data_IF_780181058030
#
_entry.id   IF_780181058030
#
_cell.length_a   1.000
_cell.length_b   1.000
_cell.length_c   1.000
_cell.angle_alpha   90.00
_cell.angle_beta   90.00
_cell.angle_gamma   90.00
#
_symmetry.space_group_name_H-M   'P 1'
#
loop_
_entity.id
_entity.type
_entity.pdbx_description
1 polymer ?
#
# COMPACT_ATOMS: atom_id res chain seq x y z
N UNK A 1 16.58 10.35 13.23
CA UNK A 1 17.09 11.10 11.78
C UNK A 1 16.30 11.72 11.48
N UNK A 2 16.45 12.11 10.02
CA UNK A 2 15.09 12.92 9.22
C UNK A 2 14.67 12.17 7.92
N UNK A 3 13.51 12.89 7.47
CA UNK A 3 13.28 11.93 6.69
C UNK A 3 14.33 11.49 4.76
N UNK A 4 14.15 10.73 4.27
CA UNK A 4 15.05 10.19 3.57
C UNK A 4 16.48 9.53 3.99
N UNK A 5 16.29 9.07 5.11
CA UNK A 5 17.93 8.88 5.92
C UNK A 5 18.97 9.20 5.80
N UNK A 6 20.08 8.03 5.55
CA UNK A 6 21.20 8.43 5.12
C UNK A 6 21.80 9.54 4.26
N UNK A 7 21.28 8.90 2.91
CA UNK A 7 21.29 9.89 2.33
C UNK A 7 21.07 10.99 1.97
N UNK A 8 20.05 11.92 2.34
CA UNK A 8 19.70 12.86 2.19
C UNK A 8 20.31 14.26 3.31
N UNK A 9 20.59 12.99 4.68
CA UNK A 9 20.95 13.87 5.97
C UNK A 9 22.82 13.67 5.56
N UNK A 10 22.98 13.08 4.68
CA UNK A 10 24.95 13.10 4.39
C UNK A 10 25.63 12.56 5.61
N UNK A 11 25.19 12.02 6.26
CA UNK A 11 25.30 11.43 7.37
C UNK A 11 25.97 9.57 7.22
N UNK A 12 26.72 8.99 8.55
CA UNK A 12 27.27 7.59 8.13
C UNK A 12 26.76 6.73 9.49
N UNK A 13 26.05 7.19 9.70
CA UNK A 13 25.52 7.30 11.31
C UNK A 13 24.70 5.46 11.49
N UNK A 14 24.67 4.29 10.11
CA UNK A 14 24.23 3.61 9.98
C UNK A 14 25.52 2.87 10.25
N UNK A 15 26.56 3.07 9.89
CA UNK A 15 27.46 2.08 9.79
C UNK A 15 27.46 1.60 11.94
N UNK A 16 27.23 3.32 12.63
CA UNK A 16 27.47 2.86 14.21
C UNK A 16 26.23 1.99 14.42
N UNK A 17 24.94 2.40 14.07
CA UNK A 17 24.06 1.81 14.95
C UNK A 17 23.49 0.29 14.13
N UNK A 18 24.12 -0.05 12.97
CA UNK A 18 23.85 -1.55 12.42
C UNK A 18 24.95 -2.77 13.22
N UNK A 19 25.81 -1.76 14.18
CA UNK A 19 26.56 -2.50 15.26
C UNK A 19 25.30 -3.02 16.49
N UNK A 20 24.31 -2.67 16.33
CA UNK A 20 23.28 -2.80 17.33
C UNK A 20 21.96 -2.94 17.16
N UNK A 21 21.97 -3.96 15.27
CA UNK A 21 20.87 -4.38 14.76
C UNK A 21 19.75 -3.34 14.37
N UNK A 22 20.68 -2.07 13.96
CA UNK A 22 19.24 -0.98 13.84
C UNK A 22 19.63 -0.01 12.97
N UNK A 23 18.88 -0.16 11.25
CA UNK A 23 18.94 0.81 10.78
C UNK A 23 17.96 1.82 10.06
N UNK A 24 18.51 3.10 9.83
CA UNK A 24 17.44 4.01 9.24
C UNK A 24 17.35 3.71 7.75
N UNK A 25 16.07 3.43 7.46
CA UNK A 25 15.83 3.58 5.96
C UNK A 25 16.00 4.90 5.11
N UNK A 26 16.20 4.70 4.21
CA UNK A 26 15.89 5.86 3.26
C UNK A 26 14.46 6.17 2.80
N UNK A 27 13.56 6.22 3.61
CA UNK A 27 12.05 6.29 3.19
C UNK A 27 11.45 8.05 4.12
N UNK A 28 10.36 8.13 3.84
CA UNK A 28 9.64 9.11 4.46
C UNK A 28 8.14 8.37 5.24
N UNK A 29 8.06 8.29 6.08
CA UNK A 29 6.62 8.46 6.29
C UNK A 29 5.57 9.14 5.76
N UNK A 30 4.43 8.57 5.24
CA UNK A 30 3.04 9.46 4.78
C UNK A 30 1.84 9.10 5.63
N UNK A 31 1.08 10.14 5.67
CA UNK A 31 -0.44 9.62 6.30
C UNK A 31 -1.13 8.80 4.70
N UNK A 32 -2.21 8.17 5.00
CA UNK A 32 -2.91 7.69 4.07
C UNK A 32 -3.97 8.26 3.73
N UNK A 33 -4.90 8.84 5.06
CA UNK A 33 -5.57 9.55 5.57
C UNK A 33 -5.51 10.76 5.84
N UNK A 34 -6.25 11.75 5.62
CA UNK A 34 -6.01 13.20 6.39
C UNK A 34 -7.10 13.28 7.44
N UNK A 35 -6.34 13.75 8.35
CA UNK A 35 -6.65 13.99 9.68
C UNK A 35 -5.62 14.82 10.59
N UNK A 36 -6.38 16.47 10.96
CA UNK A 36 -6.04 17.39 11.51
C UNK A 36 -4.56 18.18 10.61
N UNK A 37 -4.00 17.58 10.73
CA UNK A 37 -2.39 18.75 9.95
C UNK A 37 -2.46 18.07 8.00
N UNK A 38 -1.96 19.62 7.67
CA UNK A 38 -2.37 19.49 6.24
C UNK A 38 -1.27 18.74 5.58
N UNK A 39 0.08 19.18 5.63
CA UNK A 39 1.27 18.11 5.55
C UNK A 39 1.22 16.68 5.37
N UNK A 40 1.25 16.08 4.37
CA UNK A 40 0.91 14.24 4.33
C UNK A 40 2.00 13.65 5.03
N UNK A 41 3.04 14.31 5.06
CA UNK A 41 4.11 13.71 6.15
C UNK A 41 4.15 14.29 7.94
N UNK A 42 3.37 14.80 8.34
CA UNK A 42 2.82 15.10 9.50
C UNK A 42 1.87 14.00 9.84
N UNK A 43 2.46 12.84 10.26
CA UNK A 43 1.93 11.66 9.95
C UNK A 43 1.49 11.70 11.64
N UNK A 44 -0.21 11.61 11.72
CA UNK A 44 -0.65 11.10 13.14
C UNK A 44 -0.97 9.85 13.35
N UNK A 45 0.16 9.30 14.58
CA UNK A 45 0.26 7.65 14.94
C UNK A 45 -1.15 7.17 16.14
N UNK A 46 -1.95 6.81 15.60
CA UNK A 46 -2.77 6.29 16.84
C UNK A 46 -2.44 4.96 17.40
N UNK A 47 -2.02 4.04 16.69
CA UNK A 47 -2.09 2.89 17.05
C UNK A 47 -0.29 2.13 16.99
N UNK A 48 0.50 2.43 16.75
CA UNK A 48 1.70 2.94 16.71
C UNK A 48 2.45 2.00 17.84
N UNK A 49 1.74 1.90 19.04
CA UNK A 49 2.81 1.20 20.57
C UNK A 49 2.51 -0.12 20.35
N UNK A 50 3.96 -0.66 20.12
CA UNK A 50 4.28 -2.30 19.97
C UNK A 50 4.74 -2.89 21.60
N UNK A 51 5.22 -1.96 22.47
CA UNK A 51 5.30 -2.46 23.62
C UNK A 51 4.41 -2.02 25.16
N UNK A 52 4.02 -2.59 25.53
CA UNK A 52 3.44 -2.04 26.18
C UNK A 52 3.57 -1.31 27.74
N UNK A 53 4.50 -1.64 28.03
CA UNK A 53 5.52 -1.19 28.86
C UNK A 53 5.59 0.55 28.60
N UNK A 54 5.54 0.88 27.24
CA UNK A 54 5.98 2.46 26.84
C UNK A 54 4.30 3.44 27.68
N UNK A 55 2.94 2.36 27.32
CA UNK A 55 1.62 3.44 27.89
C UNK A 55 1.70 3.48 29.37
N UNK A 56 2.04 2.42 30.06
CA UNK A 56 2.63 1.82 31.39
C UNK A 56 3.43 3.38 31.68
N UNK A 57 4.43 3.05 31.00
CA UNK A 57 5.42 4.60 32.01
C UNK A 57 4.95 6.05 31.66
N UNK A 58 3.82 6.28 30.77
CA UNK A 58 3.22 7.27 30.19
C UNK A 58 2.05 7.60 31.42
N UNK A 59 1.57 7.02 32.25
CA UNK A 59 0.74 7.06 32.73
C UNK A 59 -0.70 6.86 32.29
N UNK A 60 -0.76 6.27 31.20
CA UNK A 60 -1.99 6.05 30.60
C UNK A 60 -2.76 4.38 31.01
N UNK A 61 -3.48 4.69 31.78
CA UNK A 61 -4.75 3.06 31.81
C UNK A 61 -4.58 2.62 30.58
N UNK A 62 -3.91 1.11 30.39
CA UNK A 62 -4.06 0.15 28.90
C UNK A 62 -5.93 -0.03 29.71
N UNK A 63 -6.86 -0.02 28.85
CA UNK A 63 -8.31 -0.50 28.94
C UNK A 63 -8.16 -2.25 28.75
N UNK A 64 -8.78 -2.92 29.34
CA UNK A 64 -8.89 -4.11 29.47
C UNK A 64 -9.44 -4.61 28.22
N UNK A 65 -8.40 -5.26 27.63
CA UNK A 65 -8.96 -6.25 26.48
C UNK A 65 -9.57 -6.13 25.30
N UNK A 66 -10.04 -5.63 25.19
CA UNK A 66 -11.08 -5.49 24.02
C UNK A 66 -11.55 -4.21 23.31
N UNK A 67 -11.01 -3.38 23.36
CA UNK A 67 -11.42 -2.14 22.81
C UNK A 67 -9.59 -1.21 21.88
N UNK A 68 -9.03 -2.40 21.21
CA UNK A 68 -7.02 -2.88 20.67
C UNK A 68 -6.83 -1.65 19.65
N UNK A 69 -7.82 -1.01 19.51
CA UNK A 69 -7.34 -0.30 17.97
C UNK A 69 -7.29 1.37 18.26
N UNK A 70 -7.94 2.15 19.45
CA UNK A 70 -7.82 3.38 19.01
C UNK A 70 -7.45 3.83 20.90
N UNK A 71 -7.08 3.24 21.70
CA UNK A 71 -6.46 3.60 22.97
C UNK A 71 -5.15 3.54 23.69
N UNK A 72 -4.78 4.15 22.88
CA UNK A 72 -2.74 3.85 23.07
C UNK A 72 -2.63 5.60 23.15
N UNK A 73 -0.94 5.57 23.33
CA UNK A 73 -0.09 6.69 22.89
C UNK A 73 -0.41 7.04 21.89
N UNK A 74 -0.94 8.19 21.30
CA UNK A 74 -1.28 9.12 19.91
C UNK A 74 0.16 9.75 20.40
N UNK A 75 0.34 9.96 18.76
CA UNK A 75 1.54 10.81 18.91
C UNK A 75 1.38 11.49 17.31
N UNK A 76 2.26 12.52 17.01
CA UNK A 76 2.54 13.13 15.82
C UNK A 76 3.99 12.53 15.55
N UNK A 77 4.31 12.13 14.19
CA UNK A 77 5.25 11.66 13.47
C UNK A 77 5.70 12.26 12.60
N UNK A 78 6.36 13.61 12.49
CA UNK A 78 6.95 14.59 11.20
C UNK A 78 7.83 14.28 10.82
N UNK A 79 8.23 14.65 9.43
CA UNK A 79 8.81 14.70 8.67
C UNK A 79 9.95 13.32 8.88
N UNK A 80 9.79 11.85 9.40
CA UNK A 80 10.61 10.66 9.72
C UNK A 80 10.36 10.01 8.95
N UNK A 81 11.76 9.53 8.79
CA UNK A 81 12.03 7.74 8.29
C UNK A 81 11.60 6.61 9.26
N UNK A 82 11.72 5.59 8.56
CA UNK A 82 11.41 4.13 9.22
C UNK A 82 12.44 3.13 9.35
N UNK A 83 12.66 2.89 10.84
CA UNK A 83 13.98 2.19 11.16
C UNK A 83 13.58 0.63 10.98
N UNK A 84 14.97 -0.36 10.34
CA UNK A 84 15.03 -1.58 10.57
C UNK A 84 15.35 -1.92 11.86
N UNK A 85 15.11 -3.28 12.17
CA UNK A 85 15.58 -3.15 13.65
C UNK A 85 15.35 -4.88 13.27
N UNK A 86 16.68 -5.43 14.00
CA UNK A 86 17.03 -6.99 13.78
C UNK A 86 16.86 -7.60 15.72
N UNK A 87 16.89 -8.55 15.93
CA UNK A 87 16.87 -9.30 17.12
C UNK A 87 17.63 -8.95 18.55
N UNK A 88 18.25 -8.06 18.41
CA UNK A 88 19.30 -7.73 19.22
C UNK A 88 18.97 -6.49 20.18
N UNK A 89 17.61 -6.25 19.17
CA UNK A 89 17.42 -4.18 19.67
C UNK A 89 15.67 -4.89 19.92
N UNK A 90 14.98 -3.65 20.74
CA UNK A 90 12.99 -3.63 21.02
C UNK A 90 13.01 -2.98 19.91
N UNK A 91 11.70 -3.23 19.11
CA UNK A 91 11.17 -2.41 18.07
C UNK A 91 9.73 -1.98 19.03
N UNK A 92 9.77 -0.16 19.92
CA UNK A 92 9.22 0.27 20.89
C UNK A 92 7.49 1.20 19.97
N UNK A 93 8.11 1.56 19.04
CA UNK A 93 6.91 2.46 18.20
C UNK A 93 6.73 2.11 16.69
N UNK A 94 5.82 2.09 16.43
CA UNK A 94 5.65 1.45 14.38
C UNK A 94 5.08 2.98 14.16
N UNK A 95 4.75 2.87 12.90
CA UNK A 95 3.77 3.56 11.86
C UNK A 95 2.39 3.87 11.87
N UNK A 96 1.78 2.38 12.69
CA UNK A 96 0.61 2.02 12.72
C UNK A 96 -0.43 1.48 11.17
N UNK A 97 -1.37 1.32 11.27
CA UNK A 97 -2.08 0.88 9.91
C UNK A 97 -2.80 2.20 9.52
N UNK A 98 -2.52 3.51 9.91
CA UNK A 98 -3.00 4.67 9.00
C UNK A 98 -2.10 5.74 8.20
N UNK A 99 -0.48 4.96 8.05
CA UNK A 99 0.57 5.25 7.84
C UNK A 99 1.36 4.36 6.62
N UNK A 100 1.64 5.25 5.43
CA UNK A 100 2.62 4.24 4.67
C UNK A 100 4.27 4.49 5.14
N UNK A 101 4.94 3.76 4.78
CA UNK A 101 4.34 2.14 5.08
C UNK A 101 4.09 1.68 6.43
N UNK A 102 2.73 0.70 6.26
CA UNK A 102 2.17 0.98 7.19
C UNK A 102 2.72 -0.41 8.14
N UNK A 103 2.85 -0.53 9.29
CA UNK A 103 3.20 -0.94 10.36
C UNK A 103 4.93 -1.33 10.70
N UNK A 104 5.86 -0.12 10.16
CA UNK A 104 6.99 -0.34 10.27
C UNK A 104 7.78 0.67 11.77
N UNK A 105 8.89 -0.01 12.13
CA UNK A 105 9.06 0.83 12.93
C UNK A 105 9.50 1.86 13.08
N UNK A 106 9.66 3.14 13.85
CA UNK A 106 10.27 3.92 14.36
C UNK A 106 10.85 4.83 15.13
N UNK A 107 10.90 3.88 16.48
CA UNK A 107 11.58 3.84 17.47
C UNK A 107 11.91 2.45 17.69
N UNK A 108 13.73 2.15 17.96
CA UNK A 108 14.05 1.25 18.21
C UNK A 108 14.86 1.78 19.90
N UNK A 109 14.62 0.74 21.21
CA UNK A 109 15.64 0.46 22.09
C UNK A 109 16.51 -0.53 21.67
N UNK A 110 17.84 -0.52 22.81
CA UNK A 110 18.78 -1.31 22.67
C UNK A 110 19.34 -1.14 24.12
N UNK A 111 19.09 -2.50 24.74
CA UNK A 111 20.45 -2.25 26.23
C UNK A 111 21.20 -3.36 25.76
N UNK A 112 22.78 -3.05 26.34
CA UNK A 112 23.52 -3.79 25.94
C UNK A 112 23.82 -4.98 27.03
N UNK A 113 23.97 -6.15 26.95
CA UNK A 113 23.55 -7.17 28.52
C UNK A 113 24.99 -7.23 28.84
N UNK A 114 26.12 -6.95 28.05
CA UNK A 114 27.68 -7.20 28.20
C UNK A 114 28.18 -6.08 29.75
N UNK A 115 29.09 -6.32 30.41
CA UNK A 115 29.05 -5.49 31.78
C UNK A 115 29.60 -3.97 31.92
N UNK A 116 29.50 -3.62 30.22
CA UNK A 116 29.14 -1.94 30.29
C UNK A 116 27.49 -1.66 30.28
N UNK A 117 26.79 -1.07 31.19
CA UNK A 117 25.54 -1.15 30.78
C UNK A 117 25.27 0.34 29.87
N UNK A 118 25.63 -0.20 28.80
CA UNK A 118 25.04 1.15 27.47
C UNK A 118 23.15 0.86 27.50
N UNK A 119 22.96 1.68 27.21
CA UNK A 119 21.36 2.46 26.69
C UNK A 119 21.69 3.46 25.54
N UNK A 120 20.99 2.38 24.25
CA UNK A 120 21.12 3.29 22.61
C UNK A 120 19.36 3.49 22.76
N UNK A 121 18.64 4.90 22.50
CA UNK A 121 17.95 5.11 21.76
C UNK A 121 17.41 5.61 20.51
N UNK A 122 17.05 4.85 19.47
CA UNK A 122 16.73 5.60 17.86
C UNK A 122 15.65 5.75 17.56
N UNK A 123 15.44 6.93 17.18
CA UNK A 123 14.05 7.42 16.50
C UNK A 123 14.21 8.43 15.20
N UNK A 124 13.53 7.64 14.34
CA UNK A 124 13.94 8.17 12.55
C UNK A 124 13.16 9.42 12.37
N UNK A 125 12.22 10.62 13.39
CA UNK A 125 12.05 11.51 13.09
C UNK A 125 12.76 12.55 14.77
N UNK A 126 13.46 13.72 13.83
CA UNK A 126 13.68 15.25 14.74
C UNK A 126 13.16 16.04 15.19
N UNK A 127 11.70 15.74 14.44
CA UNK A 127 11.12 16.93 14.23
C UNK A 127 10.28 16.60 15.50
N UNK A 128 10.10 15.54 15.62
CA UNK A 128 8.90 14.92 16.82
C UNK A 128 9.09 15.69 17.66
N UNK A 129 10.32 16.07 18.14
CA UNK A 129 10.39 17.07 19.76
C UNK A 129 10.85 18.25 19.32
N UNK A 130 10.28 18.98 18.10
CA UNK A 130 10.74 20.22 17.91
C UNK A 130 9.73 20.66 18.95
N UNK A 131 9.93 22.25 19.14
CA UNK A 131 8.79 23.09 19.66
C UNK A 131 6.99 23.04 19.37
N UNK A 132 7.47 23.11 17.33
CA UNK A 132 6.02 22.89 17.15
C UNK A 132 5.36 21.41 17.01
N UNK A 133 6.08 20.56 17.50
CA UNK A 133 5.20 19.42 17.94
C UNK A 133 5.00 18.75 18.68
N UNK A 134 6.47 19.11 20.02
CA UNK A 134 6.30 18.74 21.35
C UNK A 134 5.05 18.77 22.01
N UNK A 135 4.12 19.70 22.49
CA UNK A 135 2.96 20.30 22.68
C UNK A 135 2.10 19.03 22.38
N UNK A 136 1.81 18.38 21.28
CA UNK A 136 1.12 18.24 20.68
C UNK A 136 0.81 16.76 20.58
N UNK A 137 -0.46 16.00 20.70
CA UNK A 137 -0.99 15.32 21.18
C UNK A 137 -0.07 13.98 22.45
N UNK A 138 0.35 13.30 22.50
CA UNK A 138 1.15 12.58 23.25
C UNK A 138 2.82 12.82 23.48
N UNK A 139 3.40 13.79 22.19
CA UNK A 139 4.79 13.57 22.09
C UNK A 139 5.81 13.60 23.77
N UNK A 140 4.97 14.85 24.01
CA UNK A 140 5.74 14.90 25.63
C UNK A 140 5.48 14.17 26.48
N UNK A 141 4.95 12.89 26.47
CA UNK A 141 4.67 11.79 27.10
C UNK A 141 6.10 10.77 27.01
N UNK A 142 6.13 10.98 25.13
CA UNK A 142 6.96 9.75 24.40
C UNK A 142 8.48 10.45 25.12
N UNK A 143 8.55 11.32 25.07
CA UNK A 143 10.02 12.37 25.34
C UNK A 143 10.00 11.92 27.05
N UNK A 144 8.83 11.92 27.56
CA UNK A 144 9.59 10.98 29.12
C UNK A 144 9.67 10.00 29.51
N UNK A 145 9.32 9.18 28.49
CA UNK A 145 9.42 7.27 28.46
C UNK A 145 10.68 7.47 28.13
N UNK A 146 11.31 8.41 26.68
CA UNK A 146 12.63 8.04 26.15
C UNK A 146 13.37 8.48 27.63
N UNK A 147 13.53 9.68 27.94
CA UNK A 147 14.23 10.30 29.23
C UNK A 147 14.39 9.55 29.96
N UNK A 148 13.55 8.68 30.81
CA UNK A 148 13.09 7.74 32.21
C UNK A 148 13.98 6.25 31.44
N UNK A 149 13.56 5.86 30.01
CA UNK A 149 14.47 4.82 29.79
C UNK A 149 16.00 4.66 29.88
N UNK A 150 16.49 6.05 29.30
CA UNK A 150 17.97 6.53 29.69
C UNK A 150 18.55 6.57 30.70
N UNK A 151 17.44 7.56 31.37
CA UNK A 151 18.07 7.74 33.22
C UNK A 151 17.65 6.11 34.56
N UNK A 152 16.73 5.76 34.29
CA UNK A 152 16.87 5.02 34.87
C UNK A 152 16.28 3.76 34.69
N UNK A 153 15.92 3.57 33.31
CA UNK A 153 15.65 2.18 32.56
C UNK A 153 14.71 1.59 33.58
N UNK A 154 13.84 0.87 32.73
CA UNK A 154 12.97 -0.26 32.81
C UNK A 154 12.33 -1.33 31.68
N UNK A 155 12.28 -2.56 32.30
CA UNK A 155 12.16 -3.49 31.99
C UNK A 155 11.29 -3.37 30.69
N UNK A 156 11.12 -3.60 29.40
CA UNK A 156 10.43 -3.95 28.40
C UNK A 156 9.89 -5.40 28.64
N UNK A 157 8.21 -4.94 27.97
CA UNK A 157 7.94 -6.67 28.07
C UNK A 157 8.17 -7.60 27.04
N UNK A 158 8.61 -8.94 27.49
CA UNK A 158 9.57 -9.59 27.03
C UNK A 158 8.74 -10.11 25.41
N UNK A 159 6.92 -10.41 26.11
CA UNK A 159 6.50 -11.32 24.35
C UNK A 159 6.29 -10.53 23.22
N UNK A 160 5.76 -8.98 23.87
CA UNK A 160 6.13 -7.83 22.52
C UNK A 160 7.32 -7.47 22.52
N UNK A 161 8.27 -7.58 22.75
CA UNK A 161 9.90 -7.62 22.32
C UNK A 161 10.07 -8.80 21.44
N UNK A 162 9.49 -10.06 21.58
CA UNK A 162 10.20 -11.16 20.85
C UNK A 162 9.19 -11.27 19.06
N UNK A 163 7.92 -10.45 19.75
CA UNK A 163 7.49 -10.73 18.36
C UNK A 163 6.52 -9.48 18.17
N UNK A 164 6.96 -8.53 17.97
CA UNK A 164 6.25 -7.37 17.90
C UNK A 164 5.61 -7.53 16.55
N UNK A 165 4.46 -6.83 16.45
CA UNK A 165 3.65 -6.30 15.30
C UNK A 165 3.71 -5.73 14.50
N UNK A 166 4.37 -5.86 13.44
CA UNK A 166 5.40 -5.63 12.33
C UNK A 166 4.97 -5.69 10.86
N UNK A 167 4.69 -5.33 10.03
CA UNK A 167 4.45 -5.61 8.93
C UNK A 167 6.04 -5.65 8.05
N UNK A 168 5.97 -6.70 7.01
CA UNK A 168 7.44 -6.98 6.14
C UNK A 168 7.10 -5.79 5.20
N UNK A 169 8.55 -4.98 4.89
CA UNK A 169 8.37 -3.89 3.75
C UNK A 169 8.01 -4.55 2.65
N UNK A 170 7.29 -3.89 1.59
CA UNK A 170 6.49 -4.38 0.39
C UNK A 170 7.14 -3.51 -0.46
N UNK A 171 8.12 -3.42 -1.13
CA UNK A 171 8.63 -2.18 -2.14
C UNK A 171 7.60 -1.98 -3.42
N UNK A 172 6.92 -0.62 -2.94
CA UNK A 172 6.25 -0.71 -4.39
C UNK A 172 7.59 -0.30 -5.72
N UNK A 173 7.30 -0.81 -6.44
CA UNK A 173 8.32 -0.57 -7.64
C UNK A 173 7.68 1.20 -7.83
N UNK A 174 9.40 1.85 -8.31
CA UNK A 174 8.75 3.29 -9.29
C UNK A 174 8.08 3.80 -9.86
N UNK A 175 6.61 3.71 -9.84
CA UNK A 175 5.67 4.17 -10.93
C UNK A 175 5.80 5.39 -11.73
N UNK A 176 6.29 6.34 -10.92
CA UNK A 176 6.77 7.03 -12.19
C UNK A 176 7.79 6.71 -12.85
N UNK A 177 8.91 6.93 -12.81
CA UNK A 177 10.09 5.76 -13.47
C UNK A 177 9.43 5.07 -14.49
N UNK A 178 8.65 4.44 -13.66
CA UNK A 178 8.08 3.24 -14.96
C UNK A 178 7.33 3.26 -15.73
N UNK A 179 6.34 4.35 -15.67
CA UNK A 179 5.18 5.33 -16.39
C UNK A 179 6.03 6.54 -17.80
N UNK A 180 7.69 6.82 -17.02
CA UNK A 180 8.52 7.77 -18.08
C UNK A 180 8.98 6.52 -18.57
N UNK A 181 9.20 4.92 -18.69
CA UNK A 181 9.50 3.97 -19.77
C UNK A 181 8.59 3.74 -20.48
N UNK A 182 9.21 3.76 -22.21
CA UNK A 182 8.42 3.81 -23.21
C UNK A 182 8.39 2.23 -23.02
N UNK A 183 6.88 1.76 -22.82
CA UNK A 183 6.11 0.65 -22.88
C UNK A 183 6.20 0.33 -24.64
N UNK A 184 7.05 -0.24 -24.91
CA UNK A 184 7.21 -1.11 -26.44
C UNK A 184 5.42 -1.95 -25.97
N UNK A 185 4.41 -1.48 -26.09
CA UNK A 185 3.31 -2.46 -26.74
C UNK A 185 3.96 -3.42 -27.63
N UNK A 186 4.03 -4.45 -27.36
CA UNK A 186 3.27 -5.72 -28.33
C UNK A 186 1.93 -6.10 -28.25
N UNK A 187 1.70 -4.85 -28.69
CA UNK A 187 0.00 -4.58 -29.29
C UNK A 187 0.26 -5.55 -30.30
N UNK A 188 0.14 -7.00 -30.15
CA UNK A 188 -0.29 -7.72 -31.75
C UNK A 188 -1.54 -6.62 -32.25
N UNK A 189 -1.54 -5.13 -32.89
CA UNK A 189 -2.25 -4.77 -33.72
C UNK A 189 -2.95 -5.63 -34.04
N UNK A 190 -4.25 -5.60 -33.80
CA UNK A 190 -5.36 -6.13 -34.75
C UNK A 190 -5.11 -4.61 -36.08
N UNK A 191 -3.92 -5.12 -36.53
CA UNK A 191 -3.43 -4.60 -37.78
C UNK A 191 -4.35 -5.12 -38.89
N UNK A 192 -5.43 -5.45 -38.84
CA UNK A 192 -6.47 -5.53 -39.92
C UNK A 192 -7.02 -4.80 -39.87
N UNK A 193 -7.53 -3.64 -40.99
CA UNK A 193 -8.16 -2.70 -41.58
C UNK A 193 -8.01 -1.45 -41.17
N UNK A 194 -6.81 -1.01 -41.78
CA UNK A 194 -6.22 0.71 -42.52
C UNK A 194 -5.09 0.67 -43.00
N UNK A 195 -4.13 0.00 -43.60
CA UNK A 195 -2.78 0.42 -43.97
C UNK A 195 -3.74 0.22 -45.95
N UNK A 196 -3.39 1.77 -46.20
CA UNK A 196 -3.78 2.10 -47.54
C UNK A 196 -2.45 1.07 -48.19
N UNK A 197 -3.32 0.52 -49.54
CA UNK A 197 -3.15 -0.54 -50.56
C UNK A 197 -2.10 -0.38 -51.44
N UNK A 198 -0.96 -0.13 -50.63
CA UNK A 198 0.02 0.19 -52.18
C UNK A 198 1.19 0.11 -51.29
N UNK A 199 1.96 -1.30 -50.72
CA UNK A 199 2.70 -1.36 -50.25
C UNK A 199 4.40 -0.87 -50.73
N UNK A 200 4.49 -1.14 -52.09
CA UNK A 200 5.39 -0.91 -52.98
C UNK A 200 5.95 0.51 -52.65
N UNK A 201 5.28 1.64 -52.39
CA UNK A 201 5.53 3.01 -51.95
C UNK A 201 6.68 2.73 -51.00
N UNK A 202 6.95 1.95 -50.10
CA UNK A 202 8.17 1.57 -48.78
C UNK A 202 9.13 1.31 -49.90
N UNK A 203 9.28 0.87 -50.80
CA UNK A 203 10.51 0.53 -51.20
C UNK A 203 11.02 1.68 -52.14
N UNK A 204 12.33 2.54 -51.70
CA UNK A 204 12.95 2.93 -52.23
C UNK A 204 13.87 2.71 -53.20
N UNK A 205 13.98 2.76 -54.37
CA UNK A 205 14.73 1.95 -55.40
C UNK A 205 15.52 3.08 -55.61
N UNK A 206 16.05 4.03 -55.23
CA UNK A 206 16.94 4.86 -55.73
C UNK A 206 18.28 4.65 -54.22
N UNK A 207 17.89 3.99 -53.59
CA UNK A 207 18.53 3.18 -52.38
C UNK A 207 19.67 2.26 -53.19
N UNK A 208 19.20 1.92 -53.71
CA UNK A 208 20.15 0.73 -54.32
C UNK A 208 20.15 1.19 -55.98
N UNK A 209 21.60 1.70 -56.25
CA UNK A 209 21.59 1.69 -57.39
C UNK A 209 22.93 1.02 -57.69
N UNK A 210 23.53 -0.06 -58.55
CA UNK A 210 25.22 -0.91 -58.61
C UNK A 210 25.63 0.14 -59.68
N UNK A 211 26.33 0.72 -58.95
CA UNK A 211 27.58 1.53 -59.86
C UNK A 211 28.68 0.73 -59.71
N UNK A 212 28.99 0.55 -61.18
CA UNK A 212 30.16 -0.83 -61.22
C UNK A 212 31.17 0.35 -61.90
N UNK A 213 31.35 1.48 -61.34
CA UNK A 213 32.61 2.58 -61.74
C UNK A 213 34.30 2.22 -61.11
N UNK A 214 33.96 1.34 -60.12
CA UNK A 214 35.30 0.99 -58.99
C UNK A 214 35.47 -0.29 -59.19
N UNK A 215 34.67 -1.08 -60.05
CA UNK A 215 35.17 -2.04 -60.65
C UNK A 215 36.64 -2.38 -60.81
N UNK A 216 37.02 -1.79 -62.26
CA UNK A 216 38.47 -1.45 -62.55
C UNK A 216 39.46 -1.40 -61.79
N UNK A 217 39.39 -0.46 -60.71
CA UNK A 217 40.32 -0.40 -59.34
C UNK A 217 40.52 -1.52 -58.87
N UNK A 218 39.47 -2.26 -58.69
CA UNK A 218 39.31 -3.19 -57.92
C UNK A 218 40.41 -4.72 -58.49
N UNK A 219 39.99 -5.12 -59.69
CA UNK A 219 40.84 -6.16 -60.38
C UNK A 219 42.52 -5.58 -60.45
N UNK A 220 42.80 -4.46 -60.85
CA UNK A 220 44.23 -3.65 -60.46
C UNK A 220 44.73 -4.21 -59.03
N UNK A 221 43.97 -3.96 -58.05
CA UNK A 221 44.22 -4.24 -56.59
C UNK A 221 44.75 -5.64 -56.35
N UNK A 222 43.92 -6.60 -57.10
CA UNK A 222 44.11 -7.74 -56.78
C UNK A 222 46.00 -8.41 -57.27
N UNK A 223 46.20 -7.66 -58.54
CA UNK A 223 47.31 -8.04 -58.76
C UNK A 223 48.37 -7.15 -57.85
N UNK A 224 48.52 -6.03 -57.38
CA UNK A 224 48.75 -4.96 -56.25
C UNK A 224 48.75 -6.16 -54.88
N UNK A 225 47.97 -6.63 -54.60
CA UNK A 225 47.73 -7.54 -53.20
C UNK A 225 48.24 -9.31 -53.56
N UNK A 226 48.79 -9.65 -54.65
CA UNK A 226 49.02 -10.85 -54.89
C UNK A 226 47.93 -11.61 -55.05
N UNK A 227 46.66 -11.44 -54.96
CA UNK A 227 45.51 -12.11 -54.83
C UNK A 227 45.00 -12.16 -56.22
N UNK A 228 44.94 -14.11 -56.11
CA UNK A 228 43.89 -14.28 -57.37
C UNK A 228 42.67 -14.26 -57.63
N UNK A 229 42.55 -13.40 -58.90
CA UNK A 229 40.96 -13.13 -59.44
C UNK A 229 40.42 -14.21 -59.58
N UNK A 230 39.40 -15.02 -58.58
CA UNK A 230 38.51 -16.31 -59.35
C UNK A 230 37.98 -15.96 -58.31
N UNK A 231 36.38 -16.20 -59.17
CA UNK A 231 35.20 -16.25 -58.61
C UNK A 231 35.29 -16.87 -56.76
N UNK A 232 34.80 -16.10 -55.98
CA UNK A 232 34.86 -16.41 -54.48
C UNK A 232 33.99 -17.96 -54.13
N UNK A 233 34.38 -19.05 -53.77
CA UNK A 233 34.52 -20.36 -53.58
C UNK A 233 33.64 -20.06 -51.91
N UNK A 234 32.45 -20.72 -51.64
CA UNK A 234 32.17 -20.55 -50.32
C UNK A 234 33.03 -21.33 -49.51
N UNK A 235 34.31 -21.03 -48.52
CA UNK A 235 34.41 -21.52 -47.65
C UNK A 235 33.47 -21.54 -46.66
N UNK A 236 32.98 -22.71 -46.48
CA UNK A 236 31.76 -22.79 -45.02
C UNK A 236 32.87 -22.74 -44.04
N UNK A 237 32.86 -21.54 -42.72
CA UNK A 237 33.57 -21.67 -41.83
C UNK A 237 33.11 -22.57 -41.02
N UNK A 238 34.08 -23.32 -40.18
CA UNK A 238 33.85 -24.31 -39.22
C UNK A 238 33.55 -23.21 -37.78
N UNK A 239 32.88 -23.05 -37.19
CA UNK A 239 32.69 -22.77 -36.12
C UNK A 239 32.25 -23.44 -35.11
N UNK A 240 32.89 -23.62 -33.98
CA UNK A 240 32.95 -24.73 -32.79
C UNK A 240 31.51 -23.74 -31.98
N UNK A 241 30.64 -24.17 -31.92
CA UNK A 241 29.24 -23.77 -31.54
C UNK A 241 29.52 -24.37 -29.66
N UNK A 242 30.02 -23.66 -28.85
CA UNK A 242 29.80 -24.50 -27.60
C UNK A 242 28.53 -24.62 -26.81
N UNK A 243 28.26 -23.78 -27.47
CA UNK A 243 26.63 -24.27 -26.70
C UNK A 243 25.51 -25.39 -27.65
N UNK A 244 24.47 -25.69 -26.51
CA UNK A 244 23.28 -26.25 -27.59
C UNK A 244 22.51 -25.47 -28.49
N UNK A 245 22.26 -25.69 -29.72
CA UNK A 245 21.28 -24.61 -31.04
C UNK A 245 20.25 -24.27 -29.64
N UNK A 246 20.04 -22.94 -30.05
CA UNK A 246 18.75 -22.24 -29.38
C UNK A 246 17.70 -22.80 -30.33
N UNK A 247 16.58 -23.42 -29.24
CA UNK A 247 15.46 -23.49 -29.95
C UNK A 247 14.75 -22.57 -29.61
N UNK A 248 13.69 -22.31 -30.55
CA UNK A 248 12.62 -21.18 -30.64
C UNK A 248 11.91 -21.29 -29.18
N UNK A 249 11.29 -20.58 -28.67
CA UNK A 249 10.66 -20.08 -27.48
C UNK A 249 9.06 -20.39 -27.98
N UNK A 250 8.68 -21.64 -27.53
CA UNK A 250 7.21 -22.27 -27.92
C UNK A 250 6.43 -21.22 -27.03
N UNK A 251 6.57 -20.63 -25.76
CA UNK A 251 5.35 -19.90 -25.41
C UNK A 251 5.83 -18.44 -25.42
N UNK A 252 4.90 -17.66 -25.16
CA UNK A 252 4.83 -16.02 -25.01
C UNK A 252 5.47 -15.82 -23.74
N UNK A 253 6.42 -14.73 -23.76
CA UNK A 253 7.02 -14.03 -22.60
C UNK A 253 6.30 -13.33 -21.36
N UNK A 254 6.51 -14.42 -20.17
CA UNK A 254 5.11 -13.81 -19.63
C UNK A 254 6.01 -11.95 -19.03
N UNK A 255 5.25 -11.11 -19.29
CA UNK A 255 5.19 -10.22 -19.23
C UNK A 255 5.02 -9.90 -17.60
N UNK A 256 5.85 -9.17 -16.42
CA UNK A 256 5.41 -9.04 -15.00
C UNK A 256 4.05 -8.02 -14.83
N UNK A 257 3.42 -8.17 -16.05
CA UNK A 257 1.91 -7.10 -15.57
C UNK A 257 1.39 -8.11 -14.53
N UNK A 258 0.60 -6.96 -13.40
CA UNK A 258 -0.06 -7.42 -12.47
C UNK A 258 -1.34 -7.51 -12.82
N UNK A 259 -1.73 -8.55 -11.96
CA UNK A 259 -3.58 -9.34 -12.65
C UNK A 259 -4.22 -7.90 -12.58
N UNK A 260 -5.16 -7.70 -14.00
CA UNK A 260 -5.97 -6.91 -13.27
C UNK A 260 -6.83 -6.72 -12.35
N UNK A 261 -7.27 -5.60 -11.18
CA UNK A 261 -7.47 -5.85 -9.83
C UNK A 261 -9.09 -6.20 -9.97
N UNK A 262 -9.30 -7.60 -9.19
CA UNK A 262 -10.15 -7.92 -8.74
C UNK A 262 -11.37 -7.13 -8.93
N UNK A 263 -12.39 -7.34 -9.75
CA UNK A 263 -13.79 -6.94 -9.69
C UNK A 263 -14.16 -7.58 -8.74
N UNK A 264 -14.45 -7.11 -7.47
CA UNK A 264 -15.90 -6.94 -6.86
C UNK A 264 -16.67 -6.76 -7.51
N UNK A 265 -17.98 -8.13 -7.76
CA UNK A 265 -18.85 -7.78 -8.84
C UNK A 265 -19.75 -6.95 -7.56
N UNK A 266 -19.86 -5.93 -7.70
CA UNK A 266 -20.62 -4.96 -6.58
C UNK A 266 -21.45 -4.56 -7.49
N UNK A 267 -22.94 -5.30 -7.24
CA UNK A 267 -24.01 -4.87 -7.80
C UNK A 267 -24.53 -2.93 -7.23
N UNK A 268 -24.26 -2.41 -8.87
CA UNK A 268 -24.23 -0.62 -8.21
C UNK A 268 -25.57 -0.99 -8.04
N UNK A 269 -26.61 -1.45 -8.89
CA UNK A 269 -28.44 -1.13 -8.72
C UNK A 269 -28.79 -1.70 -7.20
N UNK A 270 -28.14 -2.59 -6.98
CA UNK A 270 -28.54 -3.06 -5.10
C UNK A 270 -28.26 -1.46 -4.39
N UNK A 271 -27.13 -0.93 -4.47
CA UNK A 271 -26.22 -0.03 -3.86
C UNK A 271 -27.22 1.10 -4.23
N UNK A 272 -28.02 1.46 -4.69
CA UNK A 272 -28.20 2.95 -5.17
C UNK A 272 -29.13 3.17 -5.19
N UNK A 273 -30.32 1.71 -5.81
CA UNK A 273 -31.88 1.56 -5.99
C UNK A 273 -32.28 2.11 -4.50
N UNK A 274 -33.18 3.25 -4.42
CA UNK A 274 -34.32 3.70 -3.20
C UNK A 274 -34.75 2.72 -2.49
N UNK A 275 -35.37 2.72 -1.51
CA UNK A 275 -36.10 1.84 -0.59
C UNK A 275 -37.12 1.17 -1.26
N UNK A 276 -38.02 1.54 -1.99
CA UNK A 276 -39.29 1.99 -2.74
C UNK A 276 -39.13 0.92 -3.76
N UNK A 277 -37.83 0.93 -4.59
CA UNK A 277 -37.29 0.13 -5.71
C UNK A 277 -37.19 -0.92 -4.74
N UNK A 278 -36.45 -1.39 -3.94
CA UNK A 278 -35.91 -2.21 -3.18
C UNK A 278 -37.37 -3.44 -2.75
N UNK A 279 -38.18 -2.44 -2.54
CA UNK A 279 -39.56 -3.21 -1.72
C UNK A 279 -40.30 -3.95 -3.15
N UNK A 280 -40.01 -3.10 -4.21
CA UNK A 280 -40.69 -3.20 -5.30
C UNK A 280 -40.52 -4.65 -5.69
N UNK A 281 -39.18 -4.46 -5.75
CA UNK A 281 -38.63 -5.78 -6.64
C UNK A 281 -38.42 -6.98 -5.54
N UNK A 282 -38.55 -7.11 -4.07
CA UNK A 282 -38.66 -7.82 -3.03
C UNK A 282 -40.18 -8.47 -3.55
N UNK A 283 -41.22 -7.68 -3.52
CA UNK A 283 -42.68 -8.01 -3.98
C UNK A 283 -42.76 -8.89 -4.75
N UNK A 284 -42.19 -8.70 -6.27
CA UNK A 284 -41.80 -9.29 -7.16
C UNK A 284 -41.47 -10.91 -7.39
N UNK A 285 -40.55 -10.80 -6.18
CA UNK A 285 -40.04 -11.93 -5.70
C UNK A 285 -40.50 -12.84 -4.43
N UNK A 286 -41.75 -12.88 -4.04
CA UNK A 286 -41.88 -13.62 -3.14
C UNK A 286 -43.43 -13.95 -3.39
N UNK A 287 -43.73 -15.33 -2.84
CA UNK A 287 -44.88 -15.60 -3.38
C UNK A 287 -46.03 -15.53 -1.85
N UNK A 288 -46.97 -15.80 -1.82
CA UNK A 288 -48.05 -15.98 -0.72
C UNK A 288 -47.48 -17.02 0.60
N UNK A 289 -46.63 -18.01 0.06
CA UNK A 289 -46.29 -18.82 0.95
C UNK A 289 -44.72 -17.93 1.98
N UNK A 290 -44.33 -17.17 1.46
CA UNK A 290 -43.21 -16.53 1.79
C UNK A 290 -43.55 -14.98 2.68
N UNK A 291 -44.68 -14.70 2.76
CA UNK A 291 -45.08 -13.90 4.18
C UNK A 291 -43.89 -13.50 4.91
N UNK A 292 -43.33 -14.72 5.43
CA UNK A 292 -42.61 -13.88 6.99
C UNK A 292 -41.29 -13.74 6.52
N UNK A 293 -40.65 -14.06 5.23
CA UNK A 293 -39.37 -13.62 4.63
C UNK A 293 -39.66 -12.52 4.02
N UNK A 294 -40.96 -12.09 3.51
CA UNK A 294 -41.23 -10.96 3.20
C UNK A 294 -41.25 -10.01 3.58
N UNK A 295 -41.62 -10.10 4.66
CA UNK A 295 -41.99 -8.91 6.37
C UNK A 295 -40.36 -8.25 7.32
N UNK A 296 -39.59 -9.70 6.75
CA UNK A 296 -38.32 -9.91 7.95
C UNK A 296 -36.95 -8.64 6.87
N UNK A 297 -37.23 -9.31 5.38
CA UNK A 297 -36.43 -8.42 4.69
C UNK A 297 -37.26 -6.91 4.26
N UNK A 298 -38.29 -6.71 4.25
CA UNK A 298 -38.83 -5.41 3.93
C UNK A 298 -38.95 -4.28 5.44
N UNK A 299 -38.78 -4.99 6.29
CA UNK A 299 -38.16 -4.48 7.49
C UNK A 299 -36.43 -4.01 7.68
N UNK A 300 -35.74 -4.99 7.30
CA UNK A 300 -34.24 -4.70 6.73
C UNK A 300 -34.13 -3.60 5.76
N UNK A 301 -35.08 -3.28 4.75
CA UNK A 301 -34.87 -2.27 3.56
C UNK A 301 -35.20 -0.69 4.18
N UNK A 302 -36.27 -0.98 5.51
CA UNK A 302 -36.76 0.77 5.77
C UNK A 302 -35.74 0.41 7.34
N UNK A 303 -34.89 -0.35 7.43
CA UNK A 303 -34.34 -0.13 8.82
C UNK A 303 -34.75 0.09 10.14
N UNK A 304 -36.07 -0.62 10.18
CA UNK A 304 -36.85 -1.33 11.36
C UNK A 304 -36.40 -1.83 12.21
N UNK A 305 -35.62 -3.04 11.84
CA UNK A 305 -35.15 -3.82 12.70
C UNK A 305 -34.26 -3.27 13.64
N UNK A 306 -33.15 -1.71 13.32
CA UNK A 306 -32.81 -0.78 14.43
C UNK A 306 -33.26 -0.77 15.58
N UNK A 307 -34.92 -0.69 15.49
CA UNK A 307 -35.74 0.11 16.57
C UNK A 307 -36.01 -0.75 17.58
N UNK A 308 -35.99 -1.87 16.62
CA UNK A 308 -36.77 -3.11 17.32
C UNK A 308 -35.64 -4.07 18.74
N UNK A 309 -35.60 -4.27 19.81
CA UNK A 309 -35.07 -4.95 20.93
C UNK A 309 -34.08 -6.23 20.11
N UNK A 310 -32.97 -6.74 20.62
CA UNK A 310 -32.39 -7.76 19.65
C UNK A 310 -33.00 -8.92 20.05
N UNK A 311 -33.41 -9.05 20.97
CA UNK A 311 -34.08 -10.34 21.49
C UNK A 311 -35.77 -10.63 20.63
N UNK A 312 -36.46 -9.98 20.02
CA UNK A 312 -37.68 -9.67 19.53
C UNK A 312 -37.78 -9.01 17.59
N UNK A 313 -37.34 -9.79 17.53
CA UNK A 313 -37.03 -9.75 15.64
C UNK A 313 -37.88 -10.39 15.09
N UNK A 314 -39.35 -10.78 15.20
CA UNK A 314 -40.19 -11.62 14.97
C UNK A 314 -40.91 -10.29 14.03
N UNK A 315 -41.83 -11.53 13.11
CA UNK A 315 -42.71 -10.66 12.05
C UNK A 315 -43.83 -9.66 12.30
N UNK A 316 -44.37 -10.91 13.84
CA UNK A 316 -45.50 -10.17 14.37
C UNK A 316 -45.06 -8.42 15.02
N UNK A 317 -43.86 -8.35 15.43
CA UNK A 317 -43.17 -7.32 16.44
C UNK A 317 -43.03 -6.42 14.72
N UNK A 318 -42.84 -6.80 13.81
CA UNK A 318 -42.42 -5.63 13.11
C UNK A 318 -44.10 -5.19 12.81
N UNK A 319 -44.57 -5.86 12.26
CA UNK A 319 -46.23 -5.20 11.84
C UNK A 319 -47.19 -4.38 13.31
N UNK A 320 -46.49 -5.10 14.20
CA UNK A 320 -46.90 -4.02 15.60
C UNK A 320 -46.34 -2.53 15.50
N UNK A 321 -44.99 -2.27 15.15
CA UNK A 321 -44.78 -1.00 15.21
C UNK A 321 -44.86 -0.39 13.94
N UNK A 322 -45.49 -0.91 12.82
CA UNK A 322 -45.76 -0.04 11.70
C UNK A 322 -47.09 0.36 12.07
N UNK A 323 -47.78 -0.34 12.91
CA UNK A 323 -49.23 -0.37 13.13
C UNK A 323 -49.63 0.75 14.17
N UNK A 324 -48.39 0.82 15.22
CA UNK A 324 -48.45 1.68 16.29
C UNK A 324 -48.22 3.14 15.31
N UNK A 325 -46.86 3.06 14.65
CA UNK A 325 -46.63 4.50 13.52
C UNK A 325 -47.19 5.06 12.75
N UNK A 326 -47.81 3.84 12.45
CA UNK A 326 -49.34 4.99 11.30
C UNK A 326 -51.02 5.08 12.36
N UNK A 327 -51.11 4.74 13.15
CA UNK A 327 -51.73 5.01 14.63
C UNK A 327 -51.48 6.28 14.69
N UNK A 328 -50.55 6.65 15.45
CA UNK A 328 -49.72 7.84 15.63
C UNK A 328 -49.22 8.54 14.73
N UNK A 329 -49.21 8.21 13.14
CA UNK A 329 -49.26 9.59 11.97
C UNK A 329 -50.70 9.65 11.89
N UNK A 330 -52.03 9.26 12.18
CA UNK A 330 -53.05 9.80 12.08
C UNK A 330 -53.72 10.37 13.07
N UNK A 331 -53.09 10.18 13.88
CA UNK A 331 -53.74 11.25 15.46
C UNK A 331 -53.57 12.96 14.35
N UNK A 332 -54.78 13.67 15.23
CA UNK A 332 -55.13 14.61 14.22
C UNK A 332 -54.28 16.15 15.12
N UNK A 333 -53.22 15.75 16.08
CA UNK A 333 -52.48 16.87 16.60
C UNK A 333 -51.01 16.37 16.42
N UNK A 334 -50.07 16.16 15.36
CA UNK A 334 -48.21 15.64 15.43
C UNK A 334 -48.00 17.14 16.03
N UNK A 335 -47.29 16.58 17.21
CA UNK A 335 -45.90 18.03 17.14
C UNK A 335 -44.66 17.32 16.53
N UNK A 336 -44.31 18.07 15.37
CA UNK A 336 -43.24 17.70 14.36
C UNK A 336 -41.58 17.47 15.71
N UNK A 337 -41.76 15.66 15.89
CA UNK A 337 -40.45 16.14 16.36
C UNK A 337 -39.57 16.12 15.10
N UNK A 338 -39.17 17.14 15.02
CA UNK A 338 -37.78 17.04 14.22
C UNK A 338 -36.47 16.07 14.81
N UNK A 339 -35.58 15.57 13.67
CA UNK A 339 -34.64 14.72 14.01
C UNK A 339 -33.78 15.28 14.87
N UNK A 340 -33.70 14.52 16.14
CA UNK A 340 -32.66 14.80 16.96
C UNK A 340 -31.76 13.35 16.92
N UNK A 341 -31.20 13.20 15.80
CA UNK A 341 -29.87 11.34 15.55
C UNK A 341 -29.30 12.00 14.25
N UNK A 342 -28.52 13.43 14.58
CA UNK A 342 -26.98 13.62 13.81
C UNK A 342 -26.53 13.94 15.22
N UNK A 343 -25.07 12.99 15.50
CA UNK A 343 -24.43 13.22 16.52
C UNK A 343 -23.57 12.15 16.06
#
# INVERSE_FOLDING_TARGET
MNEGGEQTANTNINYLLEQYDISCNNDSVIRTIFCKYLDPKEALVSNGVLNRALTLNAGKSTPSIFLSHFSGLQFVYPFGATLNVGRRSTAVLSTGTVCYPNDRPVCAFHQTVNENYGKLVVIGSVQIFTDQYFDKEDNSKIWDVVIKFVTEGFTLNEIDSKEPNLMEAHPIPDHIFLSEKIKVCLQEGEYEMNQSGDFLSFFDSSLFSMDLSIWPRIIRAFDQLGLKHEPLSLIVPQFDTPQPPLAPAVFQPNFCELPPPRLELFDLDDMFSSKEIRLAQLTNKCAESDLEYFLKAASEIYNITESLPLNDRGPKKVLEFVVCQLAEFKKLNQVAFTDQFCK
#
